data_IF_800687498599
#
_entry.id   IF_800687498599
#
_cell.length_a   1.000
_cell.length_b   1.000
_cell.length_c   1.000
_cell.angle_alpha   90.00
_cell.angle_beta   90.00
_cell.angle_gamma   90.00
#
_symmetry.space_group_name_H-M   'P 1'
#
loop_
_entity.id
_entity.type
_entity.pdbx_description
1 polymer ?
#
# COMPACT_ATOMS: atom_id res chain seq x y z
N UNK A 1 -13.30 -51.24 -18.57
CA UNK A 1 -12.82 -50.44 -17.94
C UNK A 1 -12.30 -51.07 -16.92
N UNK A 2 -11.08 -51.79 -16.73
CA UNK A 2 -10.71 -51.80 -14.93
C UNK A 2 -10.03 -49.98 -14.33
N UNK A 3 -10.77 -50.25 -13.16
CA UNK A 3 -10.21 -49.64 -12.03
C UNK A 3 -8.88 -49.32 -12.05
N UNK A 4 -8.30 -48.88 -11.80
CA UNK A 4 -6.29 -48.14 -11.41
C UNK A 4 -6.95 -48.18 -9.76
N UNK A 5 -6.69 -49.24 -8.92
CA UNK A 5 -6.28 -48.55 -7.43
C UNK A 5 -5.25 -47.75 -7.08
N UNK A 6 -5.47 -46.99 -6.39
CA UNK A 6 -4.63 -45.81 -5.94
C UNK A 6 -3.47 -46.58 -5.28
N UNK A 7 -1.96 -46.72 -5.67
CA UNK A 7 -1.11 -47.31 -4.87
C UNK A 7 -1.37 -46.89 -2.99
N UNK A 8 -1.58 -48.03 -2.30
CA UNK A 8 -1.26 -47.45 -0.50
C UNK A 8 0.67 -46.79 -0.42
N UNK A 9 0.13 -45.61 0.35
CA UNK A 9 1.71 -45.03 0.60
C UNK A 9 2.46 -46.13 1.20
N UNK A 10 3.23 -46.96 0.55
CA UNK A 10 4.16 -47.60 1.38
C UNK A 10 4.70 -46.93 2.49
N UNK A 11 5.03 -47.44 3.77
CA UNK A 11 5.98 -47.00 4.64
C UNK A 11 7.03 -47.37 4.35
N UNK A 12 8.02 -45.33 4.71
CA UNK A 12 8.77 -45.38 4.06
C UNK A 12 9.69 -45.63 5.19
N UNK A 13 11.00 -46.49 4.70
CA UNK A 13 12.27 -46.81 6.22
C UNK A 13 13.50 -46.75 5.15
N UNK A 14 14.17 -45.81 5.49
CA UNK A 14 15.30 -45.04 4.95
C UNK A 14 16.37 -46.16 4.98
N UNK A 15 17.31 -45.93 3.40
CA UNK A 15 17.96 -47.04 3.27
C UNK A 15 19.51 -46.63 4.48
N UNK A 16 20.28 -48.23 4.80
CA UNK A 16 20.90 -47.63 6.25
C UNK A 16 22.33 -47.28 5.74
N UNK A 17 22.75 -47.20 4.00
CA UNK A 17 24.11 -46.84 3.58
C UNK A 17 24.17 -45.39 3.60
N UNK A 18 23.22 -44.51 3.75
CA UNK A 18 22.91 -43.43 4.06
C UNK A 18 22.91 -42.85 5.37
N UNK A 19 23.30 -42.99 6.41
CA UNK A 19 23.83 -43.09 7.88
C UNK A 19 24.20 -41.69 8.08
N UNK A 20 23.74 -40.24 8.22
CA UNK A 20 24.18 -39.37 8.30
C UNK A 20 24.12 -38.78 9.81
N UNK A 21 24.87 -38.70 10.57
CA UNK A 21 24.37 -37.84 12.12
C UNK A 21 23.36 -37.04 12.38
N UNK A 22 23.57 -36.09 10.87
CA UNK A 22 22.54 -35.14 10.82
C UNK A 22 20.77 -35.55 10.37
N UNK A 23 21.18 -36.61 9.57
CA UNK A 23 19.61 -37.40 9.16
C UNK A 23 18.93 -38.07 10.03
N UNK A 24 19.74 -38.45 11.16
CA UNK A 24 18.94 -39.47 12.32
C UNK A 24 18.58 -38.23 13.04
N UNK A 25 19.44 -37.02 13.45
CA UNK A 25 18.82 -36.08 14.35
C UNK A 25 17.33 -35.47 13.91
N UNK A 26 17.70 -35.45 11.82
CA UNK A 26 16.26 -34.80 11.63
C UNK A 26 15.14 -36.00 11.33
N UNK A 27 15.33 -37.36 11.81
CA UNK A 27 14.17 -38.17 11.86
C UNK A 27 13.91 -38.54 13.58
N UNK A 28 14.69 -38.50 14.43
CA UNK A 28 14.52 -38.54 15.73
C UNK A 28 13.14 -37.01 15.64
N UNK A 29 13.19 -35.95 15.33
CA UNK A 29 12.94 -34.86 15.14
C UNK A 29 11.42 -35.00 14.46
N UNK A 30 11.45 -35.65 13.35
CA UNK A 30 9.73 -36.00 13.20
C UNK A 30 9.23 -37.15 13.89
N UNK A 31 10.01 -38.08 15.00
CA UNK A 31 9.36 -39.47 15.83
C UNK A 31 8.99 -38.88 17.26
N UNK A 32 9.70 -37.98 17.50
CA UNK A 32 9.49 -37.54 18.90
C UNK A 32 7.66 -36.91 19.14
N UNK A 33 6.95 -37.25 20.15
CA UNK A 33 6.12 -36.69 20.34
C UNK A 33 6.39 -35.17 21.52
N UNK A 34 7.17 -35.57 21.93
CA UNK A 34 7.37 -33.94 22.56
C UNK A 34 9.34 -33.81 22.26
N UNK A 35 9.41 -33.04 21.05
CA UNK A 35 11.07 -32.31 20.80
C UNK A 35 11.53 -31.43 22.13
N UNK A 36 10.31 -31.08 22.70
CA UNK A 36 11.22 -30.09 23.96
C UNK A 36 12.05 -31.14 25.23
N UNK A 37 11.76 -32.08 24.85
CA UNK A 37 12.49 -33.01 26.04
C UNK A 37 13.94 -33.26 25.52
N UNK A 38 14.33 -33.00 24.06
CA UNK A 38 15.77 -33.16 23.40
C UNK A 38 16.56 -31.48 23.67
N UNK A 39 15.36 -30.30 23.48
CA UNK A 39 15.79 -29.19 23.72
C UNK A 39 16.49 -28.84 24.60
N UNK A 40 15.37 -28.88 25.90
CA UNK A 40 15.76 -28.74 27.25
C UNK A 40 17.20 -29.23 27.67
N UNK A 41 17.54 -30.23 27.49
CA UNK A 41 19.02 -30.54 27.62
C UNK A 41 20.26 -30.22 27.07
N UNK A 42 19.45 -29.74 25.54
CA UNK A 42 20.78 -29.71 24.18
C UNK A 42 20.93 -28.16 24.33
N UNK A 43 19.89 -27.13 24.92
CA UNK A 43 19.86 -25.67 24.63
C UNK A 43 19.52 -25.24 25.29
N UNK A 44 19.68 -25.12 27.23
CA UNK A 44 18.91 -24.88 28.44
C UNK A 44 18.82 -23.49 28.03
N UNK A 45 19.48 -22.66 27.35
CA UNK A 45 19.18 -21.50 27.16
C UNK A 45 17.83 -20.52 26.72
N UNK A 46 17.09 -21.14 25.76
CA UNK A 46 16.02 -21.22 25.47
C UNK A 46 14.33 -21.60 26.57
N UNK A 47 15.01 -21.82 27.55
CA UNK A 47 14.34 -22.19 28.86
C UNK A 47 13.37 -21.33 29.03
N UNK A 48 13.17 -20.29 29.05
CA UNK A 48 12.32 -19.26 29.24
C UNK A 48 11.36 -18.66 28.24
N UNK A 49 11.14 -19.58 27.00
CA UNK A 49 10.51 -19.74 26.13
C UNK A 49 9.03 -20.82 26.21
N UNK A 50 8.04 -20.62 26.28
CA UNK A 50 7.10 -21.56 26.13
C UNK A 50 7.53 -22.66 25.14
N UNK A 51 7.27 -24.41 25.79
CA UNK A 51 7.38 -25.17 24.36
C UNK A 51 7.16 -25.05 23.15
N UNK A 52 5.54 -24.85 22.93
CA UNK A 52 5.93 -24.13 21.39
C UNK A 52 6.84 -23.44 20.71
N UNK A 53 7.06 -22.34 21.49
CA UNK A 53 8.06 -21.14 20.89
C UNK A 53 9.47 -21.30 20.42
N UNK A 54 9.50 -22.47 21.61
CA UNK A 54 11.15 -23.31 21.69
C UNK A 54 11.30 -24.33 20.56
N UNK A 55 10.29 -25.05 20.15
CA UNK A 55 10.46 -26.10 19.66
C UNK A 55 10.17 -25.31 18.00
N UNK A 56 9.54 -24.29 17.78
CA UNK A 56 9.32 -23.50 16.04
C UNK A 56 10.66 -23.04 16.38
N UNK A 57 11.53 -22.25 17.62
CA UNK A 57 12.74 -21.33 17.60
C UNK A 57 14.17 -22.12 16.81
N UNK A 58 13.98 -23.54 17.65
CA UNK A 58 14.98 -24.57 17.01
C UNK A 58 14.85 -24.93 15.64
N UNK A 59 13.78 -25.55 15.50
CA UNK A 59 12.88 -26.15 13.71
C UNK A 59 14.04 -24.94 12.79
N UNK A 60 13.03 -23.57 12.92
CA UNK A 60 13.25 -22.92 12.36
C UNK A 60 15.16 -22.30 12.24
N UNK A 61 15.81 -22.34 13.09
CA UNK A 61 17.77 -22.74 13.09
C UNK A 61 17.88 -23.87 12.58
N UNK A 62 17.76 -25.08 12.98
CA UNK A 62 18.61 -26.52 12.72
C UNK A 62 18.00 -26.59 11.29
N UNK A 63 16.76 -26.46 10.45
CA UNK A 63 16.37 -26.88 8.96
C UNK A 63 17.01 -25.97 8.37
N UNK A 64 17.34 -24.51 8.32
CA UNK A 64 17.97 -24.18 7.47
C UNK A 64 20.12 -24.41 7.89
N UNK A 65 20.13 -24.42 8.88
CA UNK A 65 21.65 -24.88 8.80
C UNK A 65 22.24 -26.40 8.41
N UNK A 66 20.91 -27.23 8.39
CA UNK A 66 21.21 -28.31 8.21
C UNK A 66 21.08 -28.73 6.47
N UNK A 67 20.48 -27.79 5.82
CA UNK A 67 20.15 -28.11 4.23
C UNK A 67 20.97 -27.21 3.70
N UNK A 68 22.14 -26.37 3.90
CA UNK A 68 23.23 -25.77 4.03
C UNK A 68 24.61 -26.48 4.28
N UNK A 69 24.33 -27.82 4.55
CA UNK A 69 25.71 -28.62 5.18
C UNK A 69 25.68 -29.67 4.68
N UNK A 70 24.21 -30.68 4.71
CA UNK A 70 23.91 -32.02 4.15
C UNK A 70 24.64 -32.01 2.65
N UNK A 71 24.83 -33.59 1.83
CA UNK A 71 25.17 -33.94 0.73
C UNK A 71 23.74 -34.04 0.18
N UNK A 72 23.95 -33.72 -1.51
CA UNK A 72 22.55 -33.56 -2.16
C UNK A 72 21.73 -34.56 -2.14
N UNK A 73 22.20 -35.35 -2.69
CA UNK A 73 21.61 -37.23 -1.95
C UNK A 73 20.54 -36.97 -1.24
N UNK A 74 21.06 -36.85 -0.22
CA UNK A 74 20.83 -36.81 1.26
C UNK A 74 19.33 -35.80 1.47
N UNK A 75 19.90 -34.85 0.97
CA UNK A 75 19.05 -33.46 1.15
C UNK A 75 17.60 -33.71 0.01
N UNK A 76 17.65 -34.39 -1.19
CA UNK A 76 16.37 -35.25 -1.67
C UNK A 76 15.50 -35.82 -1.01
N UNK A 77 15.97 -36.33 -0.11
CA UNK A 77 15.45 -37.73 0.32
C UNK A 77 14.81 -37.26 2.13
N UNK A 78 15.32 -36.14 1.97
CA UNK A 78 14.63 -35.30 3.76
C UNK A 78 13.93 -34.03 3.19
N UNK A 79 13.79 -33.64 2.20
CA UNK A 79 12.79 -32.81 2.24
C UNK A 79 11.19 -33.66 2.43
N UNK A 80 10.92 -34.68 2.56
CA UNK A 80 9.97 -35.33 3.02
C UNK A 80 10.17 -35.38 4.42
N UNK A 81 10.94 -35.46 5.11
CA UNK A 81 10.72 -35.39 6.58
C UNK A 81 10.80 -33.66 6.79
N UNK A 82 11.14 -32.82 6.26
CA UNK A 82 11.12 -31.34 6.04
C UNK A 82 9.97 -31.42 6.44
N UNK A 83 9.15 -31.78 5.36
CA UNK A 83 7.54 -31.21 5.37
C UNK A 83 6.55 -31.65 5.68
N UNK A 84 6.88 -32.86 6.54
CA UNK A 84 6.03 -33.45 7.67
C UNK A 84 6.10 -32.44 9.15
N UNK A 85 7.65 -32.54 9.33
CA UNK A 85 7.92 -31.78 10.62
C UNK A 85 6.96 -30.34 10.97
N UNK A 86 7.41 -29.17 9.43
CA UNK A 86 6.99 -28.04 9.45
C UNK A 86 4.83 -28.45 9.03
N UNK A 87 4.36 -29.22 8.82
CA UNK A 87 3.15 -29.32 9.13
C UNK A 87 2.79 -29.75 10.51
N UNK A 88 3.45 -30.75 10.81
CA UNK A 88 3.06 -30.83 12.40
C UNK A 88 3.13 -29.03 13.24
N UNK A 89 4.12 -28.33 13.02
CA UNK A 89 4.78 -27.25 13.28
C UNK A 89 3.60 -26.20 13.24
N UNK A 90 2.82 -26.18 12.53
CA UNK A 90 2.47 -24.94 11.73
C UNK A 90 0.84 -25.38 11.17
N UNK A 91 0.35 -25.70 11.60
CA UNK A 91 -1.01 -25.94 11.40
C UNK A 91 -2.22 -24.78 10.20
N UNK A 92 -1.43 -23.49 10.77
CA UNK A 92 -2.39 -22.75 9.55
C UNK A 92 -1.30 -22.75 8.16
N UNK A 93 -2.06 -23.24 7.45
CA UNK A 93 -1.76 -23.30 5.77
C UNK A 93 -0.57 -22.20 4.89
N UNK A 94 -1.50 -21.07 5.55
CA UNK A 94 -0.93 -19.43 5.33
C UNK A 94 0.74 -19.38 5.75
N UNK A 95 0.44 -19.78 7.09
CA UNK A 95 1.71 -19.38 7.42
C UNK A 95 2.76 -20.28 6.98
N UNK A 96 2.60 -21.94 6.88
CA UNK A 96 3.13 -22.80 6.54
C UNK A 96 3.49 -22.50 5.31
N UNK A 97 3.03 -22.33 4.50
CA UNK A 97 3.84 -21.88 2.65
C UNK A 97 4.56 -20.52 2.46
N UNK A 98 4.36 -19.59 3.75
CA UNK A 98 5.08 -18.90 3.88
C UNK A 98 6.54 -19.48 4.71
N UNK A 99 6.59 -19.73 5.38
CA UNK A 99 7.94 -20.54 6.23
C UNK A 99 8.46 -21.27 4.91
N UNK A 100 8.00 -22.46 4.52
CA UNK A 100 8.53 -23.07 3.74
C UNK A 100 9.35 -22.73 2.57
N UNK A 101 8.69 -21.54 2.30
CA UNK A 101 9.32 -20.37 1.26
C UNK A 101 10.66 -19.87 1.95
N UNK A 102 10.78 -19.18 3.25
CA UNK A 102 11.77 -18.51 3.58
C UNK A 102 13.06 -19.46 4.19
N UNK A 103 12.21 -20.47 4.64
CA UNK A 103 13.63 -21.62 5.21
C UNK A 103 13.74 -22.34 4.58
N UNK A 104 13.24 -22.91 3.41
CA UNK A 104 13.61 -23.88 2.81
C UNK A 104 14.00 -23.41 1.37
N UNK A 105 12.66 -22.90 0.79
CA UNK A 105 12.78 -22.81 -0.61
C UNK A 105 14.16 -21.90 -1.50
N UNK A 106 14.18 -20.63 0.06
CA UNK A 106 14.91 -19.77 -0.61
C UNK A 106 16.76 -20.42 -0.35
N UNK A 107 16.51 -20.87 0.63
CA UNK A 107 18.09 -21.37 1.31
C UNK A 107 18.92 -22.44 -0.13
N UNK A 108 17.97 -23.26 -0.36
CA UNK A 108 17.74 -24.46 -1.83
C UNK A 108 18.42 -23.34 -2.70
N UNK A 109 17.24 -22.32 -3.26
CA UNK A 109 17.61 -21.35 -4.18
C UNK A 109 18.86 -20.57 -4.18
N UNK A 110 19.42 -20.40 -2.79
CA UNK A 110 20.89 -19.35 -2.59
C UNK A 110 22.13 -20.83 -2.84
N UNK A 111 21.91 -21.50 -2.36
CA UNK A 111 22.93 -22.99 -2.64
C UNK A 111 23.20 -23.13 -3.90
N UNK A 112 22.09 -23.38 -4.66
CA UNK A 112 22.19 -23.88 -6.12
C UNK A 112 21.37 -23.33 -6.78
N UNK A 113 21.05 -22.12 -6.86
CA UNK A 113 20.33 -21.42 -8.11
C UNK A 113 19.10 -21.38 -8.00
N UNK A 114 18.31 -20.28 -8.61
CA UNK A 114 17.27 -20.44 -8.51
C UNK A 114 16.98 -21.17 -9.83
N UNK A 115 15.80 -22.01 -10.21
CA UNK A 115 15.01 -22.90 -11.49
C UNK A 115 15.99 -24.01 -11.04
N UNK A 116 17.23 -24.01 -10.58
CA UNK A 116 18.64 -25.25 -10.11
C UNK A 116 17.55 -26.46 -9.68
N UNK A 117 17.74 -27.81 -10.34
CA UNK A 117 17.06 -29.10 -10.20
C UNK A 117 16.83 -29.35 -8.99
N UNK A 118 17.80 -28.98 -7.64
CA UNK A 118 17.37 -29.34 -6.32
C UNK A 118 16.37 -28.05 -5.68
N UNK A 119 16.51 -26.93 -6.14
CA UNK A 119 15.23 -26.23 -6.35
C UNK A 119 14.20 -26.50 -6.83
N UNK A 120 13.89 -27.32 -7.65
CA UNK A 120 12.71 -27.75 -8.60
C UNK A 120 11.97 -28.59 -7.74
N UNK A 121 13.42 -29.73 -7.00
CA UNK A 121 12.97 -30.75 -6.09
C UNK A 121 12.19 -30.42 -4.95
N UNK A 122 12.91 -29.00 -4.32
CA UNK A 122 12.19 -28.44 -3.17
C UNK A 122 10.97 -27.96 -3.43
N UNK A 123 10.41 -27.10 -4.25
CA UNK A 123 9.11 -26.70 -4.62
C UNK A 123 8.15 -27.73 -5.10
N UNK A 124 8.60 -28.96 -5.04
CA UNK A 124 7.90 -30.22 -5.47
C UNK A 124 7.58 -31.03 -4.61
N UNK A 125 8.23 -30.92 -3.65
CA UNK A 125 8.10 -32.14 -2.33
C UNK A 125 7.89 -31.18 -1.06
N UNK A 126 8.66 -30.26 -0.66
CA UNK A 126 8.02 -29.49 0.26
C UNK A 126 6.84 -28.27 -0.04
N UNK A 127 5.52 -28.13 0.04
CA UNK A 127 4.47 -27.55 -0.43
C UNK A 127 3.43 -28.31 0.29
N UNK A 128 2.29 -26.94 0.33
CA UNK A 128 0.61 -27.11 0.89
C UNK A 128 0.45 -28.04 -0.48
N UNK A 129 -0.42 -28.78 -0.16
CA UNK A 129 -1.61 -29.71 -1.00
C UNK A 129 -2.29 -28.59 -2.31
N UNK A 130 -2.63 -29.44 -3.32
CA UNK A 130 -3.28 -28.31 -3.98
C UNK A 130 -4.80 -28.06 -3.77
N UNK A 131 -5.53 -28.74 -2.76
CA UNK A 131 -6.39 -28.58 -1.97
C UNK A 131 -6.68 -27.83 -1.00
N UNK A 132 -5.70 -27.57 -0.46
CA UNK A 132 -5.14 -26.73 0.86
C UNK A 132 -4.77 -25.55 0.11
N UNK A 133 -3.99 -25.16 -0.80
CA UNK A 133 -3.95 -24.18 -1.84
C UNK A 133 -5.40 -23.57 -2.41
N UNK A 134 -5.86 -23.75 -2.83
CA UNK A 134 -7.03 -23.67 -3.18
C UNK A 134 -8.56 -23.43 -1.97
N UNK A 135 -8.26 -23.95 -0.71
CA UNK A 135 -8.97 -23.59 0.10
C UNK A 135 -8.63 -22.20 0.72
N UNK A 136 -7.28 -22.00 0.86
CA UNK A 136 -6.40 -20.75 1.00
C UNK A 136 -7.05 -19.59 0.40
N UNK A 137 -6.98 -19.81 -0.93
CA UNK A 137 -7.64 -19.22 -1.93
C UNK A 137 -8.86 -18.42 -1.81
N UNK A 138 -9.71 -19.58 -1.45
CA UNK A 138 -11.23 -18.97 -0.82
C UNK A 138 -11.23 -18.46 0.01
N UNK A 139 -10.99 -18.80 1.36
CA UNK A 139 -11.21 -18.26 2.53
C UNK A 139 -10.38 -16.75 2.49
N UNK A 140 -9.05 -16.90 1.80
CA UNK A 140 -8.51 -15.41 1.35
C UNK A 140 -9.97 -14.56 0.59
N UNK A 141 -11.08 -14.73 -0.37
CA UNK A 141 -11.46 -14.35 -1.17
C UNK A 141 -12.69 -13.75 -0.21
N UNK A 142 -12.93 -14.88 0.52
CA UNK A 142 -13.93 -14.94 1.49
C UNK A 142 -14.12 -13.62 2.85
N UNK A 143 -12.72 -13.71 3.33
CA UNK A 143 -12.35 -12.41 3.80
C UNK A 143 -12.18 -11.49 3.59
N UNK A 144 -11.73 -10.79 2.08
CA UNK A 144 -12.10 -9.69 1.15
C UNK A 144 -13.57 -9.40 1.56
N UNK A 145 -14.71 -10.23 1.18
CA UNK A 145 -15.12 -10.50 1.03
C UNK A 145 -16.20 -9.90 2.45
N UNK A 146 -15.82 -10.35 3.34
CA UNK A 146 -16.10 -9.92 5.08
C UNK A 146 -16.05 -8.41 5.40
N UNK A 147 -14.81 -8.42 4.79
CA UNK A 147 -14.37 -7.31 5.07
C UNK A 147 -14.90 -5.67 4.40
N UNK A 148 -15.50 -6.07 2.76
CA UNK A 148 -16.08 -5.24 2.46
C UNK A 148 -17.48 -4.79 2.66
N UNK A 149 -17.86 -5.95 3.57
CA UNK A 149 -19.51 -5.93 4.13
C UNK A 149 -19.28 -5.15 5.33
N UNK A 150 -18.52 -5.40 6.13
CA UNK A 150 -18.07 -4.39 7.10
C UNK A 150 -17.15 -3.32 7.25
N UNK A 151 -17.62 -2.62 6.54
CA UNK A 151 -16.40 -1.57 6.15
C UNK A 151 -15.88 -0.88 7.62
N UNK A 152 -14.74 -0.38 7.86
CA UNK A 152 -14.60 0.83 8.71
C UNK A 152 -14.70 2.05 8.59
N UNK A 153 -15.73 2.62 9.47
CA UNK A 153 -15.79 3.95 9.16
C UNK A 153 -14.96 5.03 9.59
N UNK A 154 -14.59 6.21 9.44
CA UNK A 154 -13.65 6.96 9.72
C UNK A 154 -13.99 8.39 9.69
N UNK A 155 -14.23 9.58 10.53
CA UNK A 155 -14.26 11.12 10.01
C UNK A 155 -12.53 11.54 8.95
N UNK A 156 -13.10 12.29 8.03
CA UNK A 156 -12.40 12.64 7.13
C UNK A 156 -11.79 14.10 7.76
N UNK A 157 -12.38 14.44 9.01
CA UNK A 157 -11.61 15.55 9.23
C UNK A 157 -10.70 14.93 10.31
N UNK A 158 -10.67 14.25 10.85
CA UNK A 158 -9.54 13.50 12.11
C UNK A 158 -8.84 13.15 11.01
N UNK A 159 -8.83 12.03 10.14
CA UNK A 159 -7.55 11.63 9.21
C UNK A 159 -6.86 13.07 9.36
N UNK A 160 -7.38 13.81 8.50
CA UNK A 160 -6.79 15.10 7.72
C UNK A 160 -6.06 16.02 9.15
N UNK A 161 -6.71 16.19 10.29
CA UNK A 161 -5.98 16.60 11.25
C UNK A 161 -5.38 15.66 11.72
N UNK A 162 -4.85 14.31 11.84
CA UNK A 162 -3.70 13.60 12.10
C UNK A 162 -2.92 13.73 11.08
N UNK A 163 -2.61 14.24 9.67
CA UNK A 163 -1.69 14.35 9.01
C UNK A 163 -1.25 15.67 9.47
N UNK A 164 -2.18 16.63 9.59
CA UNK A 164 -1.94 18.10 9.72
C UNK A 164 -0.60 18.16 11.46
N UNK A 165 -1.07 17.38 12.05
CA UNK A 165 -0.72 17.59 13.37
C UNK A 165 0.75 16.59 12.98
N UNK A 166 0.68 15.76 12.74
CA UNK A 166 2.23 14.54 12.50
C UNK A 166 2.93 15.43 11.55
N UNK A 167 2.27 16.51 10.28
CA UNK A 167 3.58 16.92 9.52
C UNK A 167 4.54 17.84 10.52
N UNK A 168 4.13 18.39 11.47
CA UNK A 168 4.81 19.48 12.11
C UNK A 168 5.13 18.46 13.62
N UNK A 169 5.19 17.52 13.48
CA UNK A 169 5.33 16.54 15.28
C UNK A 169 7.07 16.35 15.00
N UNK A 170 7.54 16.47 15.96
CA UNK A 170 8.72 16.29 16.34
C UNK A 170 8.77 14.54 16.39
N UNK A 171 7.78 14.18 17.28
CA UNK A 171 7.98 12.47 17.06
C UNK A 171 7.59 11.68 15.56
N UNK A 172 9.16 11.25 15.88
CA UNK A 172 9.65 10.57 14.63
C UNK A 172 7.90 9.36 14.09
N UNK A 173 7.50 9.33 14.79
CA UNK A 173 6.47 7.67 14.94
C UNK A 173 4.88 8.87 14.20
N UNK A 174 4.53 9.62 14.39
CA UNK A 174 3.89 10.91 13.84
C UNK A 174 3.53 11.05 13.13
N UNK A 175 4.99 11.64 12.82
CA UNK A 175 5.59 11.88 11.41
C UNK A 175 5.61 11.03 9.75
N UNK A 176 6.13 9.97 10.78
CA UNK A 176 6.18 8.87 9.71
C UNK A 176 4.52 8.07 9.32
N UNK A 177 3.69 8.24 10.23
CA UNK A 177 2.12 7.97 10.37
C UNK A 177 1.56 9.02 9.32
N UNK A 178 1.87 10.33 9.62
CA UNK A 178 1.38 11.40 8.52
C UNK A 178 1.82 11.38 7.17
N UNK A 179 3.24 10.96 7.15
CA UNK A 179 3.81 10.56 5.60
C UNK A 179 2.82 9.53 4.50
N UNK A 180 2.72 8.35 5.51
CA UNK A 180 2.22 7.25 5.18
C UNK A 180 0.36 7.45 4.42
N UNK A 181 -0.17 8.64 5.23
CA UNK A 181 -1.74 8.80 5.64
C UNK A 181 -1.32 9.61 4.29
N UNK A 182 -0.45 10.20 3.84
CA UNK A 182 -0.19 11.78 2.84
C UNK A 182 0.12 11.05 1.63
N UNK A 183 0.47 9.93 1.19
CA UNK A 183 1.39 9.31 -0.10
C UNK A 183 0.93 7.92 -0.14
N UNK A 184 0.53 7.05 0.82
CA UNK A 184 -0.27 6.08 0.37
C UNK A 184 0.67 5.14 -0.11
N UNK A 185 1.71 5.24 0.77
CA UNK A 185 3.22 4.31 0.18
C UNK A 185 2.98 3.26 1.02
N UNK A 186 3.82 1.96 0.86
CA UNK A 186 3.85 1.03 1.94
C UNK A 186 5.18 1.36 2.69
N UNK A 187 4.98 1.07 4.12
CA UNK A 187 5.60 0.95 5.24
C UNK A 187 7.21 1.13 4.66
N UNK A 188 7.43 0.13 3.92
CA UNK A 188 9.04 -0.29 3.38
C UNK A 188 9.67 0.52 1.89
N UNK A 189 8.21 0.78 1.42
CA UNK A 189 8.56 1.75 0.52
C UNK A 189 9.04 3.41 0.84
N UNK A 190 8.38 3.83 2.05
CA UNK A 190 8.40 5.11 2.35
C UNK A 190 9.51 5.13 3.31
N UNK A 191 9.89 3.96 4.27
CA UNK A 191 11.05 4.06 4.84
C UNK A 191 12.30 3.73 4.49
N UNK A 192 12.27 2.80 3.33
CA UNK A 192 13.93 2.82 3.08
C UNK A 192 13.76 2.36 1.22
N UNK A 193 12.84 2.14 0.85
CA UNK A 193 13.18 1.78 -0.80
C UNK A 193 12.69 2.85 -1.77
N UNK A 194 11.65 3.31 -1.20
CA UNK A 194 11.48 4.24 -2.59
C UNK A 194 12.51 5.49 -2.65
N UNK A 195 12.43 6.41 -3.95
CA UNK A 195 12.80 7.65 -4.50
C UNK A 195 11.66 8.51 -4.57
N UNK A 196 11.55 9.45 -4.55
CA UNK A 196 10.29 10.59 -4.46
C UNK A 196 11.19 11.80 -4.97
N UNK A 197 10.29 12.55 -6.11
CA UNK A 197 10.46 13.26 -6.69
C UNK A 197 9.53 14.76 -7.39
N UNK A 198 9.35 15.43 -7.45
CA UNK A 198 8.42 16.53 -7.73
C UNK A 198 7.82 16.16 -9.16
N UNK A 199 6.56 16.04 -9.17
CA UNK A 199 5.31 15.75 -10.52
C UNK A 199 5.62 17.23 -11.32
N UNK A 200 5.40 16.78 -12.51
CA UNK A 200 5.09 17.81 -13.74
C UNK A 200 3.95 18.38 -13.20
N UNK A 201 2.71 17.44 -12.81
CA UNK A 201 1.46 17.42 -12.18
C UNK A 201 0.84 18.73 -11.30
N UNK A 202 1.73 19.42 -10.99
CA UNK A 202 1.22 20.05 -9.79
C UNK A 202 2.35 20.11 -8.75
N UNK A 203 2.03 21.34 -7.67
CA UNK A 203 3.16 21.26 -6.47
C UNK A 203 2.82 20.17 -5.61
N UNK A 204 1.36 19.90 -5.72
CA UNK A 204 1.37 18.45 -4.61
C UNK A 204 1.28 16.80 -5.04
N UNK A 205 1.74 16.89 -6.15
CA UNK A 205 2.49 15.45 -7.00
C UNK A 205 3.31 15.26 -6.78
N UNK A 206 3.73 13.69 -6.59
CA UNK A 206 5.17 13.29 -6.82
C UNK A 206 5.60 11.79 -7.84
N UNK A 207 6.37 11.73 -7.83
CA UNK A 207 6.48 10.69 -8.88
C UNK A 207 7.57 9.35 -8.12
N UNK A 208 6.81 8.21 -7.80
CA UNK A 208 7.71 7.67 -7.01
C UNK A 208 8.07 6.54 -7.22
N UNK A 209 9.48 6.27 -7.51
CA UNK A 209 10.57 4.88 -7.94
C UNK A 209 10.66 3.88 -6.84
N UNK A 210 10.51 2.51 -7.15
CA UNK A 210 10.44 1.79 -6.97
C UNK A 210 9.17 1.51 -5.52
N UNK A 211 8.53 0.77 -6.34
CA UNK A 211 6.76 0.29 -5.62
C UNK A 211 7.41 -1.03 -5.14
N UNK A 212 7.07 -1.56 -4.34
CA UNK A 212 7.09 -2.72 -3.38
C UNK A 212 5.95 -4.00 -4.27
N UNK A 213 6.82 -5.12 -4.01
CA UNK A 213 6.03 -6.49 -4.82
C UNK A 213 5.67 -5.97 -6.13
N UNK A 214 6.32 -4.82 -6.89
CA UNK A 214 6.28 -5.50 -8.19
C UNK A 214 7.33 -6.14 -8.77
N UNK A 215 6.99 -7.24 -9.64
CA UNK A 215 7.76 -7.95 -10.42
C UNK A 215 8.77 -7.01 -11.67
N UNK A 216 9.79 -7.31 -11.52
CA UNK A 216 11.58 -6.66 -12.42
C UNK A 216 11.20 -6.10 -13.41
N UNK A 217 9.44 -7.09 -14.48
CA UNK A 217 9.78 -6.39 -15.97
C UNK A 217 8.70 -4.80 -15.71
N UNK A 218 8.18 -4.44 -14.62
CA UNK A 218 7.49 -2.91 -14.77
C UNK A 218 8.01 -1.93 -13.80
N UNK A 219 9.38 -1.66 -13.78
CA UNK A 219 9.80 -0.26 -13.48
C UNK A 219 9.13 1.09 -13.70
N UNK A 220 7.97 0.68 -14.22
CA UNK A 220 7.36 2.17 -14.59
C UNK A 220 7.02 3.00 -13.25
N UNK A 221 7.51 4.55 -13.42
CA UNK A 221 7.36 5.01 -11.62
C UNK A 221 5.56 5.24 -11.62
N UNK A 222 5.52 5.86 -10.48
CA UNK A 222 4.00 5.88 -9.82
C UNK A 222 3.53 7.34 -9.84
N UNK A 223 3.21 7.85 -10.89
CA UNK A 223 3.09 9.65 -10.36
C UNK A 223 1.45 9.36 -9.23
N UNK A 224 1.80 10.16 -8.53
CA UNK A 224 0.49 9.98 -7.72
C UNK A 224 0.24 11.63 -6.72
N UNK A 225 -0.38 12.07 -6.15
CA UNK A 225 -1.24 12.95 -5.37
C UNK A 225 -0.56 13.02 -4.04
N UNK A 226 -0.17 14.15 -3.13
CA UNK A 226 -0.17 14.26 -1.62
C UNK A 226 -1.56 15.04 -1.22
N UNK A 227 -1.86 14.70 0.01
CA UNK A 227 -2.78 14.98 1.11
C UNK A 227 -2.04 16.02 1.80
N UNK A 228 -2.63 17.01 1.97
CA UNK A 228 -1.92 18.19 2.80
C UNK A 228 -0.12 18.29 3.18
N UNK A 229 0.29 18.22 2.11
CA UNK A 229 1.70 18.29 1.74
C UNK A 229 1.76 18.82 0.39
N UNK A 230 2.74 19.77 -0.03
CA UNK A 230 3.62 19.91 -0.83
C UNK A 230 4.58 18.58 -1.17
N UNK A 231 5.09 18.68 -2.48
CA UNK A 231 6.19 17.97 -2.89
C UNK A 231 7.51 17.80 -2.55
N UNK A 232 7.70 19.46 -2.64
CA UNK A 232 9.09 19.95 -1.56
C UNK A 232 9.04 19.47 -0.46
N UNK A 233 7.62 19.88 0.32
CA UNK A 233 7.74 19.76 1.58
C UNK A 233 7.86 18.21 2.20
N UNK A 234 7.03 17.99 1.41
CA UNK A 234 7.03 16.01 1.67
C UNK A 234 8.32 15.25 1.61
N UNK A 235 9.31 15.49 0.27
CA UNK A 235 10.79 15.42 0.24
C UNK A 235 11.88 15.60 0.98
N UNK A 236 11.67 16.56 1.83
CA UNK A 236 12.39 17.30 2.74
C UNK A 236 12.33 16.34 4.51
N UNK A 237 11.16 16.31 4.52
CA UNK A 237 10.56 15.52 5.93
C UNK A 237 10.31 14.14 5.95
N UNK A 238 10.57 13.47 4.61
CA UNK A 238 11.13 12.40 4.36
C UNK A 238 12.87 12.01 4.32
N UNK A 239 13.42 13.29 4.24
CA UNK A 239 14.87 13.15 4.67
C UNK A 239 14.94 13.08 6.02
N UNK A 240 14.52 13.88 6.26
CA UNK A 240 14.64 14.31 8.47
C UNK A 240 13.97 12.87 8.78
N UNK A 241 12.62 12.15 8.31
CA UNK A 241 12.40 11.00 8.91
C UNK A 241 13.00 9.58 8.73
N UNK A 242 13.84 9.90 7.61
CA UNK A 242 15.02 8.61 7.40
C UNK A 242 15.89 9.08 7.98
N UNK A 243 16.47 10.15 8.24
CA UNK A 243 17.93 10.26 9.18
C UNK A 243 17.35 9.47 10.62
N UNK A 244 16.45 10.04 11.06
CA UNK A 244 15.84 9.94 12.63
C UNK A 244 15.69 8.28 12.88
N UNK A 245 15.26 7.78 11.88
CA UNK A 245 14.92 5.98 11.90
C UNK A 245 16.31 5.54 11.43
N UNK A 246 17.16 6.18 11.20
CA UNK A 246 18.82 5.66 11.07
C UNK A 246 18.97 5.54 12.41
N UNK A 247 19.07 6.49 13.51
CA UNK A 247 19.49 6.91 14.35
C UNK A 247 18.91 5.63 15.94
N UNK A 248 17.60 5.84 15.41
CA UNK A 248 16.71 4.67 16.44
C UNK A 248 16.80 3.44 16.01
N UNK A 249 17.18 2.98 14.46
CA UNK A 249 17.12 1.72 13.88
C UNK A 249 18.39 1.16 12.83
N UNK A 250 19.50 1.14 13.50
CA UNK A 250 21.02 0.99 13.13
C UNK A 250 21.10 -0.50 12.48
N UNK A 251 20.23 -1.19 12.77
CA UNK A 251 20.54 -2.58 11.85
C UNK A 251 19.65 -2.56 10.74
N UNK A 252 18.70 -1.41 10.23
CA UNK A 252 18.18 -1.39 8.37
C UNK A 252 18.99 -1.37 7.72
N UNK A 253 20.16 -1.17 7.98
CA UNK A 253 21.00 -1.40 6.73
C UNK A 253 21.53 -2.78 6.29
N UNK A 254 21.32 -3.66 6.83
CA UNK A 254 21.74 -4.97 7.05
C UNK A 254 20.53 -5.95 6.54
N UNK A 255 18.91 -5.21 6.56
CA UNK A 255 17.86 -5.85 6.64
C UNK A 255 17.41 -5.70 5.04
N UNK A 256 17.98 -6.54 3.82
CA UNK A 256 17.59 -6.29 2.64
C UNK A 256 16.28 -6.48 2.52
N UNK A 257 15.22 -5.58 2.77
CA UNK A 257 13.82 -4.82 2.08
C UNK A 257 12.74 -5.60 3.17
N UNK A 258 13.26 -5.92 4.55
CA UNK A 258 12.50 -5.74 5.70
C UNK A 258 12.60 -4.94 6.88
N UNK A 259 11.10 -4.48 6.72
CA UNK A 259 11.15 -3.25 8.09
C UNK A 259 11.11 -4.52 9.15
N UNK A 260 12.28 -4.12 10.11
CA UNK A 260 12.48 -5.07 11.36
C UNK A 260 10.80 -5.10 12.05
N UNK A 261 10.56 -6.14 12.93
CA UNK A 261 9.11 -6.66 12.93
C UNK A 261 8.63 -5.30 14.50
N UNK A 262 10.40 -5.13 15.26
CA UNK A 262 9.77 -4.07 16.20
C UNK A 262 9.47 -2.56 15.75
N UNK A 263 9.70 -2.23 14.52
CA UNK A 263 9.32 -1.07 13.62
C UNK A 263 8.04 -0.61 13.69
N UNK A 264 7.58 -1.80 12.39
CA UNK A 264 6.50 -2.53 12.52
C UNK A 264 5.51 -1.91 13.79
N UNK A 265 5.54 -2.55 14.86
CA UNK A 265 4.85 -2.62 15.90
C UNK A 265 4.71 -1.64 16.88
N UNK A 266 6.02 -0.85 16.84
CA UNK A 266 6.13 0.32 17.70
C UNK A 266 5.03 1.29 16.39
N UNK A 267 5.32 1.30 15.20
CA UNK A 267 4.46 2.20 14.42
C UNK A 267 3.07 2.44 14.52
N UNK A 268 2.53 0.76 14.66
CA UNK A 268 1.11 0.40 15.06
C UNK A 268 0.47 0.30 15.97
N UNK A 269 1.76 0.97 17.40
CA UNK A 269 1.19 1.10 18.83
C UNK A 269 0.63 2.80 18.60
N UNK A 270 1.44 3.88 18.03
CA UNK A 270 0.71 5.09 17.71
C UNK A 270 -0.05 5.08 16.68
N UNK A 271 -0.03 4.09 15.56
CA UNK A 271 -1.38 4.14 14.83
C UNK A 271 -2.98 4.05 15.74
N UNK A 272 -2.36 3.61 16.81
CA UNK A 272 -4.05 2.92 17.46
C UNK A 272 -4.10 4.36 18.47
N UNK A 273 -3.00 4.71 19.00
CA UNK A 273 -3.07 5.56 19.93
C UNK A 273 -3.79 6.88 19.36
N UNK A 274 -3.25 7.18 17.60
CA UNK A 274 -3.59 8.40 17.00
C UNK A 274 -5.04 7.97 16.59
N UNK A 275 -5.89 7.30 16.55
CA UNK A 275 -7.33 6.19 15.69
C UNK A 275 -8.38 5.79 17.38
N UNK A 276 -7.63 6.64 18.28
CA UNK A 276 -8.86 5.94 19.51
C UNK A 276 -8.56 4.75 20.10
N UNK A 277 -7.47 4.31 19.91
CA UNK A 277 -6.95 2.80 20.31
C UNK A 277 -7.97 1.45 19.60
N UNK A 278 -8.40 1.75 18.01
CA UNK A 278 -9.14 0.82 17.41
C UNK A 278 -8.26 -0.11 17.01
N UNK A 279 -8.50 -1.58 17.84
CA UNK A 279 -7.75 -2.42 17.05
C UNK A 279 -7.60 -2.61 16.10
N UNK A 280 -8.20 -2.30 15.37
CA UNK A 280 -8.57 -3.37 13.47
C UNK A 280 -7.46 -2.14 12.58
N UNK A 281 -7.02 -1.12 13.35
CA UNK A 281 -6.08 0.04 13.15
C UNK A 281 -4.12 -0.69 12.84
N UNK A 282 -3.91 -0.53 11.44
CA UNK A 282 -2.34 -0.49 11.75
C UNK A 282 -2.02 0.35 10.39
N UNK A 283 -0.99 -0.06 10.09
CA UNK A 283 -0.24 1.23 9.01
C UNK A 283 -0.91 0.77 7.74
N UNK A 284 -1.21 -0.33 7.77
CA UNK A 284 -2.02 -0.73 6.66
C UNK A 284 -3.22 0.11 5.96
N UNK A 285 -4.31 0.06 6.82
CA UNK A 285 -5.01 1.27 7.17
C UNK A 285 -4.45 2.79 6.72
N UNK A 286 -3.36 2.94 6.91
CA UNK A 286 -2.26 4.31 6.24
C UNK A 286 -3.01 4.82 4.63
N UNK A 287 -2.57 3.10 4.08
CA UNK A 287 -2.82 3.05 2.16
C UNK A 287 -4.12 3.02 1.76
N UNK A 288 -5.27 2.73 2.77
CA UNK A 288 -6.59 2.43 2.14
C UNK A 288 -7.37 3.76 2.31
N UNK A 289 -7.11 4.30 3.54
CA UNK A 289 -7.50 5.91 3.85
C UNK A 289 -6.80 6.73 3.04
N UNK A 290 -5.32 7.11 2.60
CA UNK A 290 -5.41 7.59 1.18
C UNK A 290 -5.90 7.21 -0.10
N UNK A 291 -5.99 6.18 0.00
CA UNK A 291 -6.87 6.37 -1.32
C UNK A 291 -8.01 6.37 -1.50
N UNK A 292 -8.99 6.07 -0.51
CA UNK A 292 -10.23 7.26 -0.67
C UNK A 292 -10.33 8.62 -0.62
N UNK A 293 -9.25 8.91 0.56
CA UNK A 293 -9.37 10.57 0.21
C UNK A 293 -8.84 11.10 -0.80
N UNK A 294 -7.66 10.69 -1.39
CA UNK A 294 -6.88 10.93 -2.70
C UNK A 294 -8.06 10.45 -4.19
N UNK A 295 -8.91 9.72 -3.91
CA UNK A 295 -10.20 9.66 -5.15
C UNK A 295 -10.75 10.83 -4.86
N UNK A 296 -11.54 10.89 -3.79
CA UNK A 296 -12.44 12.21 -3.54
C UNK A 296 -11.95 13.74 -3.74
N UNK A 297 -10.91 13.96 -3.60
CA UNK A 297 -9.96 15.25 -3.57
C UNK A 297 -9.62 15.15 -5.03
N UNK A 298 -8.73 14.37 -5.69
CA UNK A 298 -8.16 14.54 -7.19
C UNK A 298 -9.03 13.81 -7.85
N UNK A 299 -9.57 12.54 -8.00
CA UNK A 299 -10.19 12.35 -9.69
C UNK A 299 -10.88 12.90 -10.16
N UNK A 300 -11.57 13.90 -9.62
CA UNK A 300 -12.81 14.81 -10.18
C UNK A 300 -11.71 15.70 -11.51
N UNK A 301 -10.93 15.98 -10.75
CA UNK A 301 -10.11 17.03 -10.75
C UNK A 301 -8.92 16.85 -11.44
N UNK A 302 -8.16 15.71 -11.69
CA UNK A 302 -6.91 15.48 -12.31
C UNK A 302 -7.48 14.22 -13.69
N UNK A 303 -6.90 14.74 -15.20
CA UNK A 303 -7.77 13.26 -15.84
C UNK A 303 -6.59 12.41 -16.05
N UNK A 304 -5.40 12.60 -15.38
CA UNK A 304 -4.09 11.31 -15.99
C UNK A 304 -4.61 9.94 -15.81
N UNK A 305 -5.41 9.44 -14.89
CA UNK A 305 -5.96 8.46 -15.47
C UNK A 305 -7.46 8.02 -15.87
N UNK A 306 -7.86 9.33 -17.03
CA UNK A 306 -9.29 9.32 -17.59
C UNK A 306 -9.80 10.66 -17.00
N UNK A 307 -11.03 10.79 -17.67
CA UNK A 307 -12.39 11.64 -17.25
C UNK A 307 -12.96 10.58 -16.24
N UNK A 308 -13.10 11.17 -14.63
CA UNK A 308 -13.64 10.99 -13.58
C UNK A 308 -13.73 8.76 -13.97
N UNK A 309 -12.50 8.47 -13.31
CA UNK A 309 -12.00 7.13 -13.11
C UNK A 309 -12.63 6.65 -12.09
N UNK A 310 -13.09 5.06 -12.77
CA UNK A 310 -13.82 4.54 -11.53
C UNK A 310 -12.85 4.44 -10.55
N UNK A 311 -13.31 4.16 -8.97
CA UNK A 311 -12.46 4.23 -7.87
C UNK A 311 -11.03 2.96 -7.67
N UNK A 312 -12.05 1.81 -8.58
CA UNK A 312 -10.56 0.74 -8.25
C UNK A 312 -9.27 1.25 -9.59
N UNK A 313 -9.99 1.72 -10.64
CA UNK A 313 -8.98 2.52 -11.76
C UNK A 313 -7.92 3.48 -10.67
N UNK A 314 -8.63 4.43 -10.37
CA UNK A 314 -7.69 5.64 -9.74
C UNK A 314 -6.44 4.78 -8.60
N UNK A 315 -7.49 3.91 -7.71
CA UNK A 315 -6.50 3.41 -6.75
C UNK A 315 -5.75 1.99 -7.42
N UNK A 316 -5.48 0.89 -8.39
CA UNK A 316 -4.40 1.05 -9.25
C UNK A 316 -3.47 1.48 -9.92
N UNK A 317 -4.01 2.81 -10.12
CA UNK A 317 -3.02 4.08 -10.59
C UNK A 317 -2.45 4.86 -9.55
N UNK A 318 -2.43 4.75 -8.49
CA UNK A 318 -2.08 5.85 -7.52
C UNK A 318 -0.96 5.18 -6.69
N UNK A 319 -1.79 3.35 -6.49
CA UNK A 319 -1.43 2.60 -5.01
C UNK A 319 -0.12 1.86 -6.25
N UNK A 320 -0.10 2.20 -7.51
CA UNK A 320 0.98 1.18 -8.18
C UNK A 320 1.00 -0.37 -8.66
N UNK A 321 -0.21 -0.55 -8.43
CA UNK A 321 -0.70 -1.91 -8.88
C UNK A 321 -0.64 -2.41 -10.01
N UNK A 322 -0.62 -3.72 -10.40
CA UNK A 322 -0.31 -3.80 -12.13
C UNK A 322 -1.58 -3.78 -12.85
N UNK A 323 -1.75 -3.21 -13.75
CA UNK A 323 -2.59 -3.33 -14.65
C UNK A 323 -3.67 -3.97 -14.98
N UNK A 324 -3.63 -5.12 -15.00
CA UNK A 324 -4.50 -6.31 -15.17
C UNK A 324 -5.11 -6.84 -13.83
N UNK A 325 -5.08 -6.16 -12.69
CA UNK A 325 -5.32 -7.03 -11.16
C UNK A 325 -5.88 -5.72 -10.57
N UNK A 326 -7.59 -5.63 -10.69
CA UNK A 326 -8.59 -4.81 -10.15
C UNK A 326 -8.58 -5.71 -9.12
N UNK A 327 -8.85 -7.00 -9.16
CA UNK A 327 -8.90 -8.11 -7.71
C UNK A 327 -7.74 -7.37 -6.55
N UNK A 328 -6.64 -6.67 -7.00
CA UNK A 328 -6.00 -6.20 -5.89
C UNK A 328 -6.61 -4.86 -4.66
N UNK A 329 -7.37 -3.80 -6.08
CA UNK A 329 -7.72 -3.03 -5.14
C UNK A 329 -8.76 -3.31 -4.62
N UNK A 330 -9.56 -4.17 -4.85
CA UNK A 330 -10.84 -4.71 -3.67
C UNK A 330 -10.31 -5.21 -2.50
N UNK A 331 -8.89 -5.01 -1.83
CA UNK A 331 -8.15 -5.09 -0.51
C UNK A 331 -8.66 -3.83 0.26
N UNK A 332 -8.54 -2.48 -0.87
CA UNK A 332 -8.51 -1.18 -0.08
C UNK A 332 -9.81 -1.13 0.18
N UNK A 333 -10.88 -1.20 -0.09
CA UNK A 333 -12.16 -0.50 -0.50
C UNK A 333 -13.10 -1.21 0.76
N UNK A 334 -12.49 -1.56 1.70
CA UNK A 334 -12.90 -1.76 2.84
C UNK A 334 -13.29 -0.48 3.85
N UNK A 335 -13.11 0.82 4.07
CA UNK A 335 -13.26 1.92 4.50
C UNK A 335 -13.89 2.75 3.84
N UNK A 336 -15.04 3.55 4.61
CA UNK A 336 -15.71 4.82 4.51
C UNK A 336 -15.29 5.84 5.26
N UNK A 337 -15.88 7.48 4.62
CA UNK A 337 -15.72 8.08 4.93
C UNK A 337 -17.02 8.88 5.47
N UNK A 338 -17.27 9.36 6.37
CA UNK A 338 -18.61 9.88 7.40
C UNK A 338 -18.69 11.11 7.45
N UNK A 339 -18.03 12.11 6.54
CA UNK A 339 -17.56 13.54 7.07
C UNK A 339 -17.08 14.32 5.64
N UNK A 340 -17.82 14.91 4.67
CA UNK A 340 -17.11 15.46 3.86
C UNK A 340 -17.25 16.92 3.34
N UNK A 341 -17.03 17.05 4.78
CA UNK A 341 -16.93 19.03 4.68
C UNK A 341 -15.21 18.59 4.59
N UNK A 342 -14.90 19.28 3.32
CA UNK A 342 -13.45 19.67 3.26
C UNK A 342 -13.29 20.84 4.09
N UNK A 343 -12.10 20.28 5.35
CA UNK A 343 -12.00 21.58 6.05
C UNK A 343 -11.11 22.40 5.43
N UNK A 344 -11.17 23.03 6.16
CA UNK A 344 -10.53 24.97 5.37
C UNK A 344 -9.36 24.36 5.26
N UNK A 345 -8.38 23.69 5.31
CA UNK A 345 -6.92 22.88 4.58
C UNK A 345 -7.38 22.24 3.45
N UNK A 346 -8.36 21.06 3.59
CA UNK A 346 -8.65 20.58 2.50
C UNK A 346 -9.42 21.22 1.50
N UNK A 347 -9.57 22.23 1.35
CA UNK A 347 -10.30 23.77 0.45
C UNK A 347 -8.77 23.90 -0.08
N UNK A 348 -8.16 24.81 0.72
CA UNK A 348 -7.09 25.53 0.31
C UNK A 348 -6.18 24.75 -0.63
N UNK A 349 -5.88 22.93 -0.16
CA UNK A 349 -4.68 22.36 -1.15
C UNK A 349 -5.72 21.94 -2.36
N UNK A 350 -7.23 22.05 -2.44
CA UNK A 350 -7.89 21.81 -3.54
C UNK A 350 -8.04 23.24 -4.35
N UNK A 351 -8.07 24.45 -3.70
CA UNK A 351 -7.53 25.95 -4.22
C UNK A 351 -6.47 26.04 -5.06
N UNK A 352 -5.59 25.69 -4.30
CA UNK A 352 -4.30 25.61 -4.94
C UNK A 352 -3.68 24.71 -6.04
N UNK A 353 -4.31 23.49 -5.84
CA UNK A 353 -4.39 22.78 -7.28
C UNK A 353 -5.03 23.55 -8.18
N UNK A 354 -6.01 24.27 -8.20
CA UNK A 354 -6.94 24.66 -9.22
C UNK A 354 -6.33 26.02 -9.12
N UNK A 355 -5.82 26.65 -8.61
CA UNK A 355 -4.81 27.77 -8.92
C UNK A 355 -4.00 27.75 -10.09
N UNK A 356 -3.17 26.72 -9.72
CA UNK A 356 -1.82 26.27 -10.33
C UNK A 356 -2.45 25.46 -11.63
N UNK A 357 -3.28 24.88 -11.93
CA UNK A 357 -3.65 23.92 -13.03
C UNK A 357 -4.36 25.37 -13.94
N UNK A 358 -4.93 26.60 -13.56
CA UNK A 358 -5.11 27.98 -14.30
C UNK A 358 -4.23 28.60 -14.37
N UNK A 359 -2.98 28.66 -14.00
CA UNK A 359 -1.80 29.12 -14.70
C UNK A 359 -1.39 28.49 -15.72
N UNK A 360 -1.19 26.76 -15.56
CA UNK A 360 -0.27 26.30 -16.67
C UNK A 360 -1.55 26.31 -17.74
N UNK A 361 -2.76 26.64 -17.82
CA UNK A 361 -3.56 27.03 -18.81
C UNK A 361 -3.39 27.98 -19.23
N UNK A 362 -3.37 29.27 -18.47
CA UNK A 362 -3.61 30.64 -18.96
C UNK A 362 -1.49 30.58 -19.83
N UNK A 363 -0.90 30.23 -19.15
CA UNK A 363 0.83 30.09 -20.23
C UNK A 363 0.50 29.52 -21.24
N UNK A 364 -0.08 28.68 -21.40
CA UNK A 364 -0.53 27.41 -22.62
C UNK A 364 -1.50 28.54 -23.40
N UNK A 365 -2.44 28.79 -23.54
CA UNK A 365 -2.75 29.96 -23.78
C UNK A 365 -2.08 31.00 -24.46
N UNK A 366 -1.62 31.44 -23.50
CA UNK A 366 -0.34 32.34 -23.85
C UNK A 366 0.30 32.41 -25.14
N UNK A 367 1.21 31.14 -24.65
CA UNK A 367 2.11 30.31 -25.80
C UNK A 367 1.12 30.26 -27.26
N UNK A 368 0.03 29.59 -27.05
CA UNK A 368 -0.57 29.50 -28.34
C UNK A 368 -1.30 30.87 -28.81
N UNK A 369 -1.51 31.77 -28.13
CA UNK A 369 -1.66 33.71 -28.82
C UNK A 369 -0.77 33.93 -29.36
N UNK A 370 0.61 33.82 -29.02
CA UNK A 370 2.02 34.46 -29.78
C UNK A 370 1.60 33.53 -31.24
N UNK A 371 1.39 32.09 -31.27
CA UNK A 371 2.12 31.37 -32.20
C UNK A 371 1.04 31.34 -33.30
N UNK A 372 -0.42 31.71 -33.28
CA UNK A 372 -1.65 31.63 -34.32
C UNK A 372 -2.75 32.24 -34.28
N UNK A 373 -3.08 33.57 -34.26
CA UNK A 373 -4.35 34.51 -34.30
C UNK A 373 -5.46 34.17 -34.72
N UNK A 374 -4.81 33.52 -35.78
CA UNK A 374 -6.42 33.29 -37.00
C UNK A 374 -6.84 31.76 -36.64
N UNK A 375 -6.37 30.34 -36.38
CA UNK A 375 -6.56 29.29 -36.14
C UNK A 375 -7.61 29.24 -34.25
N UNK A 376 -6.91 29.89 -33.74
CA UNK A 376 -7.49 30.49 -32.46
C UNK A 376 -9.19 30.58 -32.43
N UNK A 377 -9.53 31.27 -33.05
CA UNK A 377 -10.80 32.03 -33.12
C UNK A 377 -11.88 30.91 -34.03
N UNK A 378 -11.36 30.07 -34.55
CA UNK A 378 -11.73 28.68 -34.67
C UNK A 378 -12.07 27.70 -33.67
N UNK A 379 -11.05 27.39 -32.91
CA UNK A 379 -10.97 26.56 -31.97
C UNK A 379 -11.83 26.89 -30.76
N UNK A 380 -11.59 28.09 -30.43
CA UNK A 380 -12.26 28.52 -29.44
C UNK A 380 -14.18 28.87 -29.45
N UNK A 381 -14.45 28.39 -30.58
CA UNK A 381 -15.98 28.25 -30.52
C UNK A 381 -16.56 26.86 -30.13
N UNK A 382 -16.03 25.77 -29.68
CA UNK A 382 -16.12 24.86 -29.26
C UNK A 382 -16.26 23.69 -28.38
N UNK A 383 -14.81 23.54 -28.03
CA UNK A 383 -14.41 22.43 -26.28
C UNK A 383 -13.62 23.05 -25.53
N UNK A 384 -12.95 24.34 -25.94
CA UNK A 384 -11.52 25.10 -24.78
C UNK A 384 -13.00 25.68 -23.87
N UNK A 385 -13.68 26.33 -24.45
CA UNK A 385 -14.59 27.67 -24.41
C UNK A 385 -15.87 26.60 -22.79
N UNK A 386 -16.19 25.35 -23.29
CA UNK A 386 -16.52 24.97 -22.20
C UNK A 386 -16.09 24.37 -20.55
N UNK A 387 -14.88 24.17 -21.29
CA UNK A 387 -14.18 23.40 -19.89
C UNK A 387 -13.70 24.96 -18.96
N UNK A 388 -13.30 25.80 -19.70
CA UNK A 388 -13.37 26.88 -19.13
C UNK A 388 -14.13 27.81 -18.23
N UNK A 389 -15.28 27.41 -18.55
CA UNK A 389 -16.44 27.83 -18.32
C UNK A 389 -17.12 26.60 -17.09
N UNK A 390 -16.70 25.55 -17.32
CA UNK A 390 -16.99 24.57 -16.10
C UNK A 390 -16.49 24.69 -15.09
N UNK A 391 -15.00 25.24 -14.86
CA UNK A 391 -14.55 25.50 -14.07
C UNK A 391 -14.34 26.93 -13.23
N UNK A 392 -14.79 28.33 -14.21
CA UNK A 392 -15.35 29.13 -13.42
C UNK A 392 -16.60 29.03 -13.03
N UNK A 393 -17.34 28.23 -13.38
CA UNK A 393 -18.75 27.94 -12.93
C UNK A 393 -18.42 27.61 -11.38
N UNK A 394 -17.52 26.47 -11.38
CA UNK A 394 -17.23 25.63 -9.97
C UNK A 394 -16.53 26.76 -8.83
N UNK A 395 -15.60 27.72 -9.47
CA UNK A 395 -15.15 28.64 -8.14
C UNK A 395 -16.21 29.47 -8.36
N UNK A 396 -16.96 29.99 -9.09
CA UNK A 396 -18.35 30.79 -8.87
C UNK A 396 -19.14 30.27 -7.80
N UNK A 397 -19.99 28.95 -8.21
CA UNK A 397 -20.24 28.09 -6.77
C UNK A 397 -19.41 28.38 -5.90
N UNK A 398 -18.05 27.83 -5.70
CA UNK A 398 -17.56 27.94 -4.11
C UNK A 398 -17.83 29.32 -3.47
N UNK A 399 -17.27 30.06 -3.98
CA UNK A 399 -17.56 31.75 -3.90
C UNK A 399 -18.36 32.01 -3.25
N UNK A 400 -20.08 31.40 -3.85
CA UNK A 400 -21.03 31.44 -3.59
C UNK A 400 -21.56 30.64 -2.44
N UNK A 401 -21.24 29.70 -2.24
CA UNK A 401 -21.50 28.83 -0.76
C UNK A 401 -20.54 29.24 0.14
N UNK A 402 -19.62 30.09 0.49
CA UNK A 402 -19.10 30.59 1.45
C UNK A 402 -19.83 31.93 1.62
N UNK A 403 -19.98 32.47 0.73
CA UNK A 403 -21.01 33.88 1.55
C UNK A 403 -22.41 33.55 1.86
N UNK A 404 -23.17 32.44 1.45
CA UNK A 404 -24.30 32.04 1.71
C UNK A 404 -24.31 31.71 3.24
N UNK A 405 -22.99 30.98 3.47
CA UNK A 405 -22.66 30.54 4.94
C UNK A 405 -22.15 31.71 5.61
N UNK A 406 -21.60 32.50 5.18
CA UNK A 406 -21.06 33.43 6.50
C UNK A 406 -22.29 34.56 6.47
N UNK A 407 -23.13 34.85 6.03
CA UNK A 407 -24.07 35.61 5.61
C UNK A 407 -25.10 35.46 5.88
N UNK A 408 -25.49 33.95 5.61
CA UNK A 408 -27.16 33.23 5.94
C UNK A 408 -28.16 34.03 4.78
N UNK A 409 -28.03 34.51 3.84
CA UNK A 409 -28.45 35.35 2.54
C UNK A 409 -28.03 35.02 1.60
N UNK A 410 -28.88 34.32 0.60
CA UNK A 410 -28.58 34.88 -0.73
C UNK A 410 -27.97 36.18 -1.48
N UNK A 411 -26.91 35.75 -2.07
CA UNK A 411 -26.36 36.98 -3.09
C UNK A 411 -26.99 37.38 -3.91
N UNK A 412 -26.98 39.31 -3.91
CA UNK A 412 -28.03 39.93 -5.12
C UNK A 412 -26.58 39.98 -6.02
N UNK A 413 -27.44 40.19 -7.13
CA UNK A 413 -26.81 41.23 -8.66
C UNK A 413 -25.91 41.57 -7.95
N UNK A 414 -25.52 43.05 -7.05
CA UNK A 414 -24.62 43.78 -6.59
C UNK A 414 -23.58 42.82 -5.41
N UNK A 415 -24.35 42.13 -5.08
CA UNK A 415 -22.88 41.19 -4.34
C UNK A 415 -22.04 40.48 -4.90
N UNK A 416 -22.90 40.08 -6.35
CA UNK A 416 -22.13 39.55 -7.10
C UNK A 416 -21.09 39.94 -7.92
N UNK A 417 -21.64 41.66 -8.83
CA UNK A 417 -20.61 42.20 -8.99
C UNK A 417 -19.25 42.41 -8.28
N UNK A 418 -19.82 42.13 -6.73
CA UNK A 418 -18.60 42.97 -5.92
C UNK A 418 -17.67 42.11 -5.45
N UNK A 419 -18.20 41.19 -5.61
CA UNK A 419 -17.55 39.42 -5.12
C UNK A 419 -15.96 39.61 -6.29
N UNK A 420 -16.64 39.83 -7.63
CA UNK A 420 -15.72 39.40 -8.61
C UNK A 420 -15.49 40.61 -9.62
N UNK A 421 -15.11 41.87 -8.84
CA UNK A 421 -15.07 43.10 -9.09
C UNK A 421 -13.13 43.15 -9.31
N UNK A 422 -12.53 41.97 -9.00
CA UNK A 422 -11.44 42.13 -9.23
C UNK A 422 -10.68 41.56 -10.26
N UNK A 423 -11.48 40.93 -11.37
CA UNK A 423 -11.36 39.90 -12.58
C UNK A 423 -11.72 40.80 -13.92
N UNK A 424 -11.45 41.36 -14.39
CA UNK A 424 -11.93 42.27 -15.91
C UNK A 424 -12.38 41.95 -16.60
N UNK A 425 -12.51 40.48 -17.07
CA UNK A 425 -12.46 39.78 -18.12
C UNK A 425 -14.11 38.90 -17.89
N UNK A 426 -14.63 39.60 -16.56
CA UNK A 426 -15.61 38.68 -15.99
C UNK A 426 -17.08 39.62 -15.96
N UNK A 427 -17.66 39.94 -16.90
CA UNK A 427 -19.08 40.61 -16.95
C UNK A 427 -20.05 40.48 -17.50
N UNK A 428 -19.98 39.48 -18.46
CA UNK A 428 -20.74 39.03 -19.80
C UNK A 428 -21.17 37.52 -19.14
N UNK A 429 -20.32 37.03 -18.41
CA UNK A 429 -20.48 35.85 -17.86
C UNK A 429 -20.91 35.52 -16.68
N UNK A 430 -21.10 36.75 -15.97
CA UNK A 430 -21.15 36.28 -14.67
C UNK A 430 -23.21 37.00 -14.70
N UNK A 431 -23.26 37.48 -15.26
CA UNK A 431 -25.63 37.78 -16.02
C UNK A 431 -25.12 36.56 -16.55
N UNK A 432 -25.14 35.12 -17.08
CA UNK A 432 -25.13 33.81 -17.71
C UNK A 432 -25.26 32.89 -16.41
N UNK A 433 -23.76 33.61 -15.78
CA UNK A 433 -24.31 32.69 -14.30
C UNK A 433 -25.16 33.21 -13.14
N UNK A 434 -25.53 34.37 -13.17
CA UNK A 434 -26.94 34.57 -12.50
C UNK A 434 -28.28 34.33 -12.82
N UNK A 435 -28.02 33.73 -14.11
CA UNK A 435 -29.14 33.36 -14.46
C UNK A 435 -29.76 32.04 -14.68
N UNK A 436 -28.54 31.34 -14.46
CA UNK A 436 -28.81 29.66 -14.27
C UNK A 436 -28.55 29.21 -13.28
N UNK A 437 -28.11 30.05 -12.22
CA UNK A 437 -28.29 29.34 -10.58
C UNK A 437 -29.43 30.09 -10.38
N UNK A 438 -30.12 31.13 -10.43
CA UNK A 438 -31.22 31.64 -10.05
C UNK A 438 -32.76 30.45 -10.49
N UNK A 439 -32.48 29.59 -12.02
CA UNK A 439 -33.42 28.71 -12.27
C UNK A 439 -33.04 27.74 -11.51
N UNK A 440 -31.84 27.17 -11.27
CA UNK A 440 -31.38 26.12 -10.28
C UNK A 440 -31.55 25.90 -8.85
N UNK A 441 -32.26 26.71 -8.34
CA UNK A 441 -33.18 26.98 -7.04
C UNK A 441 -34.88 27.38 -7.29
#
# INVERSE_FOLDING_TARGET
>A
MKRKTTKKDSKFTPDPKYYDPLLKELSELETHKDVNDVLTNKYPELQFLSSDKREKAYIRSFIPWYIKRIKDKTLKHSFVLIDKIYKNLYKNNSTLDSILTKDIRKIVSDKYGVNSEMHKESKYRVKISYDEKKQLIEQGAKRVYERNQNRLEFDNKDVLEVISKGKNSGNVYELGISMLLASGSRPIELFSRSSYTPSKEGSNWITQKYVAKRKEDIEKPVIKPLINYTSAEFIDKLKELREELKFVFTDMENSKGELSSTVSSAFNRNMKRLFNYRENVTLYTCRKLYGKISYEMFSKVNNLYGTNPEFHVWLNNVLGHNVKSIEIAANYTNIDLTSYDLTPEGLAIRQDFLDNRIEEVAERVEILHLENEDEISRIFSGKVSSKIKLIMFEKLKMKFDQYYRDNNKIPTLTDFETILAKDITTRANIRLFYREYKKSM
#
